data_IF_178583724138
#
_entry.id   IF_178583724138
#
_cell.length_a   1.000
_cell.length_b   1.000
_cell.length_c   1.000
_cell.angle_alpha   90.00
_cell.angle_beta   90.00
_cell.angle_gamma   90.00
#
_symmetry.space_group_name_H-M   'P 1'
#
loop_
_entity.id
_entity.type
_entity.pdbx_description
1 polymer ?
#
# COMPACT_ATOMS: atom_id res chain seq x y z
N UNK A 1 0.27 11.61 -13.51
CA UNK A 1 -0.31 10.30 -13.51
C UNK A 1 0.86 8.94 -13.80
N UNK A 2 1.75 8.43 -12.94
CA UNK A 2 3.01 7.91 -12.76
C UNK A 2 2.70 6.31 -13.53
N UNK A 3 1.98 6.36 -14.95
CA UNK A 3 2.23 4.81 -15.57
C UNK A 3 3.51 4.53 -16.06
N UNK A 4 3.36 3.24 -15.79
CA UNK A 4 5.26 2.40 -16.14
C UNK A 4 6.53 3.21 -15.52
N UNK A 5 6.50 3.86 -14.32
CA UNK A 5 7.77 4.38 -14.09
C UNK A 5 8.09 3.31 -12.79
N UNK A 6 6.90 2.59 -11.94
CA UNK A 6 7.39 2.46 -10.98
C UNK A 6 8.44 0.71 -11.08
N UNK A 7 8.90 0.61 -10.08
CA UNK A 7 9.70 -0.98 -10.14
C UNK A 7 8.92 -2.30 -10.46
N UNK A 8 9.53 -3.12 -10.79
CA UNK A 8 8.70 -4.79 -10.82
C UNK A 8 8.34 -4.55 -9.00
N UNK A 9 6.87 -4.85 -8.63
CA UNK A 9 5.91 -5.91 -9.65
C UNK A 9 5.33 -4.65 -10.05
N UNK A 10 5.11 -3.39 -9.41
CA UNK A 10 4.00 -2.66 -9.56
C UNK A 10 4.14 -2.21 -11.44
N UNK A 11 5.40 -2.10 -12.05
CA UNK A 11 5.24 -1.79 -13.53
C UNK A 11 3.85 -2.54 -14.31
N UNK A 12 3.23 -3.27 -13.43
CA UNK A 12 2.18 -3.56 -14.32
C UNK A 12 0.66 -3.11 -13.90
N UNK A 13 0.69 -2.91 -12.70
CA UNK A 13 -0.41 -3.01 -11.32
C UNK A 13 -1.63 -1.38 -11.99
N UNK A 14 -0.83 -0.68 -12.99
CA UNK A 14 -1.64 1.07 -12.98
C UNK A 14 -2.70 0.34 -14.26
N UNK A 15 -4.16 0.77 -13.99
CA UNK A 15 -5.22 0.93 -14.29
C UNK A 15 -5.60 2.29 -14.77
N UNK A 16 -6.92 2.47 -15.54
CA UNK A 16 -7.46 3.69 -15.31
C UNK A 16 -7.58 4.43 -14.19
N UNK A 17 -7.35 5.64 -13.42
CA UNK A 17 -7.46 6.23 -12.55
C UNK A 17 -7.10 5.36 -10.93
N UNK A 18 -5.90 4.75 -11.52
CA UNK A 18 -4.67 4.31 -10.49
C UNK A 18 -3.60 5.21 -10.29
N UNK A 19 -3.77 5.70 -8.89
CA UNK A 19 -2.29 6.59 -8.83
C UNK A 19 -1.61 5.66 -7.80
N UNK A 20 -0.19 6.05 -7.64
CA UNK A 20 0.81 5.71 -6.76
C UNK A 20 1.61 7.08 -6.35
N UNK A 21 2.28 6.82 -4.92
CA UNK A 21 3.46 8.25 -4.44
C UNK A 21 4.35 7.43 -5.17
N UNK A 22 5.50 7.73 -5.01
CA UNK A 22 7.10 7.30 -5.43
C UNK A 22 7.32 5.99 -4.47
N UNK A 23 8.56 5.47 -4.67
CA UNK A 23 9.05 4.65 -3.83
C UNK A 23 9.80 5.66 -3.02
N UNK A 24 9.19 5.30 -1.56
CA UNK A 24 9.46 6.30 -0.16
C UNK A 24 10.23 5.70 0.45
N UNK A 25 11.91 5.98 0.75
CA UNK A 25 12.56 4.66 2.07
C UNK A 25 12.32 5.39 2.74
N UNK A 26 11.82 4.75 3.71
CA UNK A 26 11.51 4.65 5.34
C UNK A 26 12.88 4.10 6.22
N UNK A 27 13.71 3.66 5.67
CA UNK A 27 15.28 2.90 6.27
C UNK A 27 16.42 3.01 4.71
N UNK A 28 17.45 2.76 5.47
CA UNK A 28 18.52 2.15 4.24
C UNK A 28 17.97 0.90 3.43
N UNK A 29 17.39 0.36 4.27
CA UNK A 29 17.03 -1.12 3.51
C UNK A 29 15.79 -1.50 2.91
N UNK A 30 14.94 -0.58 3.72
CA UNK A 30 13.34 -0.18 3.78
C UNK A 30 12.90 0.80 2.47
N UNK A 31 11.74 0.25 1.64
CA UNK A 31 10.79 1.52 0.49
C UNK A 31 9.20 0.92 0.92
N UNK A 32 8.46 1.91 0.85
CA UNK A 32 7.15 2.20 0.99
C UNK A 32 6.55 2.75 -0.25
N UNK A 33 5.64 2.17 -0.71
CA UNK A 33 4.59 3.00 -1.81
C UNK A 33 3.12 2.48 -1.15
N UNK A 34 2.75 3.82 -1.33
CA UNK A 34 1.04 3.23 -1.32
C UNK A 34 0.37 3.60 -2.62
N UNK A 35 -1.00 2.78 -3.14
CA UNK A 35 -1.08 3.19 -4.13
C UNK A 35 -2.64 3.32 -4.13
N UNK A 36 -3.17 3.48 -4.92
CA UNK A 36 -5.03 3.74 -4.78
C UNK A 36 -5.87 3.76 -6.37
N UNK A 37 -6.86 3.49 -6.18
CA UNK A 37 -7.69 3.68 -7.46
C UNK A 37 -9.32 4.29 -7.47
N UNK A 38 -9.13 5.22 -8.08
CA UNK A 38 -10.28 5.98 -7.91
C UNK A 38 -11.47 5.36 -8.79
N UNK A 39 -12.53 5.07 -8.95
CA UNK A 39 -13.94 4.18 -9.94
C UNK A 39 -14.67 5.20 -9.84
N UNK A 40 -15.89 5.00 -10.40
CA UNK A 40 -17.42 5.48 -10.43
C UNK A 40 -17.87 5.57 -9.64
N UNK A 41 -18.34 4.06 -8.81
CA UNK A 41 -18.57 3.84 -7.23
C UNK A 41 -17.84 4.00 -6.27
N UNK A 42 -18.21 3.68 -5.31
CA UNK A 42 -17.25 3.43 -3.95
C UNK A 42 -17.07 1.92 -4.00
N UNK A 43 -17.74 1.07 -4.18
CA UNK A 43 -17.18 -0.11 -3.94
C UNK A 43 -16.08 -0.48 -5.36
N UNK A 44 -15.87 0.29 -6.29
CA UNK A 44 -14.90 0.04 -7.42
C UNK A 44 -13.67 0.72 -6.53
N UNK A 45 -13.48 1.82 -5.43
CA UNK A 45 -12.35 2.45 -5.11
C UNK A 45 -11.51 1.44 -3.88
N UNK A 46 -10.36 1.51 -3.88
CA UNK A 46 -9.15 0.77 -3.63
C UNK A 46 -8.03 1.26 -3.12
N UNK A 47 -7.48 1.23 -1.97
CA UNK A 47 -6.35 1.88 -0.97
C UNK A 47 -5.24 0.43 -0.57
N UNK A 48 -4.30 0.73 -1.19
CA UNK A 48 -2.95 -0.61 -0.80
C UNK A 48 -1.74 0.49 -0.71
N UNK A 49 -1.42 -0.21 0.50
CA UNK A 49 0.08 -0.14 1.16
C UNK A 49 1.19 -1.37 1.38
N UNK A 50 1.99 -0.69 0.72
CA UNK A 50 2.97 -2.09 0.36
C UNK A 50 4.76 -1.65 1.66
N UNK A 51 5.29 -2.47 2.20
CA UNK A 51 6.70 -2.21 2.53
C UNK A 51 7.09 -3.30 2.31
N UNK A 52 8.28 -2.76 1.43
CA UNK A 52 9.28 -3.53 0.46
C UNK A 52 10.97 -3.47 1.46
N UNK A 53 11.23 -4.72 1.55
CA UNK A 53 12.77 -4.56 1.83
C UNK A 53 13.67 -4.87 0.22
N UNK A 54 15.03 -4.06 0.35
CA UNK A 54 15.54 -3.84 -0.80
C UNK A 54 16.74 -4.65 -0.62
N UNK A 55 16.87 -5.55 -1.75
CA UNK A 55 17.87 -7.18 -1.90
C UNK A 55 18.33 -6.45 -2.54
N UNK A 56 19.84 -7.82 -2.79
CA UNK A 56 20.43 -7.86 -3.66
C UNK A 56 19.65 -7.35 -5.19
N UNK A 57 20.94 -6.56 -5.89
CA UNK A 57 20.34 -5.98 -7.21
C UNK A 57 19.22 -5.35 -7.67
N UNK A 58 19.03 -4.74 -6.19
CA UNK A 58 17.68 -3.56 -6.18
C UNK A 58 16.65 -4.24 -6.50
N UNK A 59 16.44 -5.19 -5.93
CA UNK A 59 14.92 -6.68 -6.28
C UNK A 59 14.30 -5.56 -4.69
N UNK A 60 13.04 -6.05 -4.80
CA UNK A 60 12.04 -5.23 -4.20
C UNK A 60 11.49 -7.02 -3.45
N UNK A 61 11.28 -7.12 -2.46
CA UNK A 61 10.82 -8.26 -1.82
C UNK A 61 9.74 -7.43 -0.89
N UNK A 62 8.71 -7.82 -0.94
CA UNK A 62 7.13 -7.20 -0.38
C UNK A 62 7.32 -8.21 1.44
N UNK A 63 7.50 -7.06 2.39
CA UNK A 63 7.15 -7.82 3.63
C UNK A 63 6.16 -7.68 4.57
N UNK A 64 4.99 -6.82 4.01
CA UNK A 64 3.80 -6.67 4.10
C UNK A 64 2.98 -5.62 2.88
N UNK A 65 1.50 -6.29 2.66
CA UNK A 65 0.91 -5.75 2.03
C UNK A 65 -0.42 -5.55 2.53
N UNK A 66 -0.92 -4.22 2.49
CA UNK A 66 -2.09 -3.86 3.33
C UNK A 66 -3.17 -3.24 1.94
N UNK A 67 -3.93 -4.05 2.00
CA UNK A 67 -5.51 -3.74 1.15
C UNK A 67 -6.36 -3.21 2.03
N UNK A 68 -7.51 -2.10 1.28
CA UNK A 68 -8.64 -1.92 1.89
C UNK A 68 -9.51 -1.80 0.30
N UNK A 69 -10.39 -2.45 0.43
CA UNK A 69 -11.52 -2.82 -0.76
C UNK A 69 -12.69 -2.50 0.25
N UNK A 70 -13.89 -1.57 0.11
CA UNK A 70 -15.15 -0.99 0.22
C UNK A 70 -15.98 -2.21 -0.25
N UNK A 71 -15.79 -2.82 -1.12
CA UNK A 71 -17.07 -3.88 -1.71
C UNK A 71 -16.96 -5.25 -1.06
N UNK A 72 -15.82 -5.75 -0.62
CA UNK A 72 -16.31 -7.18 0.14
C UNK A 72 -15.29 -7.70 1.30
N UNK A 73 -13.99 -6.77 1.32
CA UNK A 73 -13.11 -7.21 2.79
C UNK A 73 -12.69 -6.12 3.77
N UNK A 74 -12.82 -5.36 3.80
CA UNK A 74 -12.57 -4.05 4.24
C UNK A 74 -10.75 -4.22 4.06
N UNK A 75 -10.28 -3.53 5.38
CA UNK A 75 -8.87 -3.74 5.57
C UNK A 75 -8.57 -5.10 6.07
N UNK A 76 -7.87 -5.37 5.44
CA UNK A 76 -6.93 -6.98 5.69
C UNK A 76 -5.63 -6.53 4.83
N UNK A 77 -4.29 -7.52 5.58
CA UNK A 77 -3.24 -7.55 5.53
C UNK A 77 -2.56 -8.81 5.05
N UNK A 78 -1.12 -9.60 4.25
CA UNK A 78 -0.46 -10.04 3.84
C UNK A 78 0.57 -10.42 4.15
N UNK A 79 1.43 -10.82 4.92
CA UNK A 79 2.75 -10.95 5.26
C UNK A 79 3.81 -12.30 4.63
N UNK A 80 4.13 -12.35 3.89
CA UNK A 80 5.17 -13.89 3.80
C UNK A 80 5.47 -14.61 4.64
N UNK A 81 5.23 -14.50 5.53
CA UNK A 81 5.50 -15.38 6.89
C UNK A 81 4.78 -17.00 6.88
N UNK A 82 5.25 -17.85 7.19
CA UNK A 82 4.33 -19.05 6.85
C UNK A 82 4.64 -19.81 5.13
N UNK A 83 5.29 -19.11 4.34
CA UNK A 83 5.28 -19.75 3.12
C UNK A 83 7.43 -20.04 2.84
N UNK A 84 7.15 -20.96 1.89
CA UNK A 84 8.49 -21.30 1.16
C UNK A 84 8.78 -20.28 0.41
N UNK A 85 7.57 -19.40 -0.34
CA UNK A 85 7.92 -19.39 -1.73
C UNK A 85 8.79 -18.28 -1.75
N UNK A 86 9.81 -17.76 -3.31
CA UNK A 86 10.37 -16.48 -3.35
C UNK A 86 9.70 -15.61 -4.27
N UNK A 87 9.09 -14.26 -3.45
CA UNK A 87 8.38 -12.94 -3.58
C UNK A 87 9.45 -11.86 -4.01
N UNK A 88 10.09 -12.41 -4.29
CA UNK A 88 11.50 -11.06 -5.00
C UNK A 88 10.83 -10.72 -6.43
N UNK A 89 10.68 -9.25 -6.49
CA UNK A 89 10.02 -8.59 -7.64
C UNK A 89 8.36 -9.26 -7.88
N UNK A 90 7.89 -9.98 -6.88
CA UNK A 90 6.68 -9.99 -6.78
C UNK A 90 5.67 -9.25 -5.96
N UNK A 91 4.21 -9.59 -6.01
CA UNK A 91 3.52 -9.51 -4.66
C UNK A 91 3.36 -10.95 -3.65
N UNK A 92 2.61 -10.52 -2.79
CA UNK A 92 2.23 -12.00 -1.83
C UNK A 92 1.00 -12.75 -2.54
N UNK A 93 1.49 -13.18 -3.93
CA UNK A 93 -0.22 -14.32 -3.96
C UNK A 93 -0.32 -15.27 -3.02
N UNK A 94 -1.08 -16.29 -2.90
CA UNK A 94 -1.63 -17.13 -1.84
C UNK A 94 -0.48 -17.13 -0.57
N UNK A 95 0.25 -16.41 0.14
CA UNK A 95 0.43 -15.55 1.55
C UNK A 95 -1.02 -15.71 1.92
N UNK A 96 -0.69 -16.34 3.77
CA UNK A 96 -2.08 -15.72 4.05
C UNK A 96 -2.23 -14.33 4.42
N UNK A 97 -3.66 -14.04 4.62
CA UNK A 97 -4.38 -13.02 4.72
C UNK A 97 -5.12 -12.80 5.99
N UNK A 98 -4.62 -11.70 6.53
CA UNK A 98 -5.05 -11.69 8.41
C UNK A 98 -6.27 -10.02 7.97
N UNK A 99 -7.21 -9.68 8.71
CA UNK A 99 -8.07 -8.86 8.56
C UNK A 99 -7.77 -8.08 9.29
N UNK A 100 -7.73 -6.75 9.42
CA UNK A 100 -7.32 -6.04 10.30
C UNK A 100 -9.33 -5.34 10.40
N UNK A 101 -9.50 -5.27 11.82
CA UNK A 101 -10.47 -4.46 12.15
C UNK A 101 -10.52 -3.01 11.47
N UNK A 102 -11.07 -2.14 11.22
CA UNK A 102 -11.38 -1.37 10.47
C UNK A 102 -12.69 -0.57 11.88
N UNK A 103 -12.01 0.81 13.01
CA UNK A 103 -12.98 1.38 13.69
C UNK A 103 -14.43 1.94 12.63
N UNK A 104 -14.13 2.50 11.13
CA UNK A 104 -15.04 2.64 10.26
C UNK A 104 -14.68 2.74 9.29
N UNK A 105 -15.63 2.89 7.97
CA UNK A 105 -15.25 2.56 6.79
C UNK A 105 -14.59 3.85 6.20
N UNK A 106 -14.11 3.65 5.71
CA UNK A 106 -13.24 4.78 3.86
C UNK A 106 -13.27 5.10 2.67
N UNK A 107 -13.16 6.02 2.35
CA UNK A 107 -13.22 6.22 0.65
C UNK A 107 -11.98 6.90 0.23
N UNK A 108 -11.35 5.78 -0.32
CA UNK A 108 -10.11 6.15 -0.49
C UNK A 108 -9.52 7.74 -1.95
N UNK A 109 -11.13 8.34 -2.57
CA UNK A 109 -11.16 9.06 -3.17
C UNK A 109 -10.53 10.44 -2.37
N UNK A 110 -11.28 10.49 -1.29
CA UNK A 110 -11.08 11.28 -0.24
C UNK A 110 -9.63 11.35 0.32
N UNK A 111 -8.69 12.57 0.33
CA UNK A 111 -7.79 12.69 1.11
C UNK A 111 -7.06 12.34 2.22
N UNK A 112 -8.30 12.73 3.32
CA UNK A 112 -8.39 12.24 4.37
C UNK A 112 -8.52 10.67 5.07
N UNK A 113 -9.12 10.47 4.41
CA UNK A 113 -9.20 9.25 4.51
C UNK A 113 -8.06 8.03 3.92
N UNK A 114 -7.47 8.51 3.31
CA UNK A 114 -6.24 8.14 2.37
C UNK A 114 -5.12 8.51 3.11
N UNK A 115 -5.05 9.81 3.89
CA UNK A 115 -4.01 9.94 4.93
C UNK A 115 -4.00 9.37 6.46
N UNK A 116 -5.67 8.68 7.08
CA UNK A 116 -5.80 7.91 7.75
C UNK A 116 -5.25 6.49 7.58
N UNK A 117 -5.69 6.43 6.17
CA UNK A 117 -5.06 4.88 5.84
C UNK A 117 -4.01 4.32 6.24
N UNK A 118 -2.55 5.16 5.09
CA UNK A 118 -1.50 5.55 5.24
C UNK A 118 -1.02 5.59 6.70
N UNK A 119 -1.69 6.34 7.83
CA UNK A 119 -1.25 5.96 9.47
C UNK A 119 -1.62 4.65 10.21
N UNK A 120 -2.92 4.35 9.21
CA UNK A 120 -3.01 3.05 9.74
C UNK A 120 -2.06 1.96 9.49
N UNK A 121 -1.28 2.06 8.46
CA UNK A 121 -0.23 0.93 7.87
C UNK A 121 0.87 1.20 8.47
N UNK A 122 1.47 2.57 8.68
CA UNK A 122 2.67 2.89 9.41
C UNK A 122 2.74 2.37 10.50
N UNK A 123 1.40 2.74 11.66
CA UNK A 123 1.30 1.65 13.10
C UNK A 123 1.53 0.44 12.87
N UNK A 124 0.96 -0.46 11.62
CA UNK A 124 0.79 -1.69 11.45
C UNK A 124 2.20 -2.55 11.35
N UNK A 125 3.43 -1.64 11.16
CA UNK A 125 4.73 -1.57 10.26
C UNK A 125 5.64 -0.89 10.88
N UNK A 126 5.38 -0.08 12.04
CA UNK A 126 5.91 0.06 13.30
C UNK A 126 7.27 1.46 12.39
N UNK A 127 6.59 2.19 11.29
CA UNK A 127 7.64 2.88 10.37
C UNK A 127 6.77 4.66 11.26
N UNK A 128 7.65 5.37 11.56
CA UNK A 128 6.98 6.49 11.40
C UNK A 128 6.42 6.93 10.37
N UNK A 129 5.15 8.25 10.09
CA UNK A 129 4.56 8.64 8.93
C UNK A 129 5.27 8.98 8.35
N UNK A 130 5.90 9.21 6.60
CA UNK A 130 6.88 9.65 5.88
C UNK A 130 5.88 11.24 5.81
N UNK A 131 4.73 11.18 6.12
CA UNK A 131 4.25 12.46 5.44
C UNK A 131 3.62 13.28 6.52
N UNK A 132 4.14 14.86 6.75
CA UNK A 132 3.40 15.56 7.54
C UNK A 132 2.12 15.64 7.03
N UNK A 133 1.44 15.54 7.93
CA UNK A 133 -0.24 14.97 7.97
C UNK A 133 -0.66 16.77 8.55
N UNK A 134 -0.87 17.74 7.91
CA UNK A 134 -1.32 19.03 8.90
C UNK A 134 -2.19 18.78 9.93
N UNK A 135 -2.85 19.47 10.78
CA UNK A 135 -4.01 19.61 11.07
C UNK A 135 -5.10 19.57 10.08
N UNK A 136 -5.16 19.36 8.94
CA UNK A 136 -6.13 19.63 7.78
C UNK A 136 -6.37 18.38 7.47
N UNK A 137 -5.40 17.65 7.49
CA UNK A 137 -5.53 15.84 6.98
C UNK A 137 -4.72 16.16 5.50
N UNK A 138 -3.81 16.78 5.03
CA UNK A 138 -3.33 16.69 3.50
C UNK A 138 -2.18 16.08 3.46
N UNK A 139 -2.08 15.19 2.19
CA UNK A 139 -0.55 14.64 1.91
C UNK A 139 0.19 15.50 0.83
N UNK A 140 0.98 15.90 1.87
CA UNK A 140 2.05 17.14 1.04
C UNK A 140 3.27 15.96 0.96
N UNK A 141 3.55 15.90 -0.59
CA UNK A 141 5.03 15.40 -1.25
C UNK A 141 6.47 16.12 -0.62
#
# INVERSE_FOLDING_TARGET
>A
MVRNKLPKPFNKIGRQGSYATDLIPVSDEHRVIFMWHDGPERTDRSFYGYLLCVVHNDDLYPIFEFHYHPSHKGLHCKTPCKTAADYRNRLLPRAPELNLKSHRDFDPRLESDRAELIRIFCQAVGVETPIRINRQGELWN
#
